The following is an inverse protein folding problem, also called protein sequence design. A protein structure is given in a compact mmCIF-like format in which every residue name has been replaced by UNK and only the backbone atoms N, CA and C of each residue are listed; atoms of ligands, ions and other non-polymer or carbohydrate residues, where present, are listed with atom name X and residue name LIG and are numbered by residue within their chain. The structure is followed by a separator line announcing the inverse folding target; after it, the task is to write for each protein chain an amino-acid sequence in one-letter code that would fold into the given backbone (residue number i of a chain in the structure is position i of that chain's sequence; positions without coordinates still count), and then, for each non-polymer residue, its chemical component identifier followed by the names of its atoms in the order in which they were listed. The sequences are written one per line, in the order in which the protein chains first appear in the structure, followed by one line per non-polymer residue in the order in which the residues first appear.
data_IF_410882629103
#
_entry.id   IF_410882629103
#
_cell.length_a   1.000
_cell.length_b   1.000
_cell.length_c   1.000
_cell.angle_alpha   90.00
_cell.angle_beta   90.00
_cell.angle_gamma   90.00
#
_symmetry.space_group_name_H-M   'P 1'
#
loop_
_entity.id
_entity.type
_entity.pdbx_description
1 polymer ?
#
# COMPACT_ATOMS: atom_id res chain seq x y z
N UNK A 1 -64.87 17.01 13.08
CA UNK A 1 -64.39 15.57 13.04
C UNK A 1 -64.73 15.49 11.50
N UNK A 2 -63.63 15.44 10.84
CA UNK A 2 -63.67 15.06 9.77
C UNK A 2 -62.72 14.33 9.22
N UNK A 3 -63.25 12.69 9.14
CA UNK A 3 -62.35 11.55 8.27
C UNK A 3 -61.75 12.09 7.28
N UNK A 4 -60.55 12.53 7.02
CA UNK A 4 -59.62 12.14 5.54
C UNK A 4 -59.64 10.60 5.21
N UNK A 5 -59.89 10.04 4.41
CA UNK A 5 -59.86 9.05 3.72
C UNK A 5 -58.69 9.28 2.86
N UNK A 6 -57.58 9.11 3.14
CA UNK A 6 -56.88 8.44 2.22
C UNK A 6 -56.95 7.10 0.82
N UNK A 7 -57.21 7.90 -0.52
CA UNK A 7 -57.30 6.87 -1.49
C UNK A 7 -56.41 5.94 -1.62
N UNK A 8 -57.03 4.72 -1.56
CA UNK A 8 -56.46 3.40 -1.50
C UNK A 8 -55.87 3.11 -2.38
N UNK A 9 -55.56 3.68 -3.72
CA UNK A 9 -54.95 3.42 -4.79
C UNK A 9 -53.60 3.91 -4.49
N UNK A 10 -53.47 5.34 -3.93
CA UNK A 10 -52.40 6.01 -3.31
C UNK A 10 -51.53 4.82 -2.32
N UNK A 11 -52.21 4.44 -1.90
CA UNK A 11 -51.42 3.41 -0.90
C UNK A 11 -50.24 2.74 -1.52
N UNK A 12 -51.09 1.60 -2.65
CA UNK A 12 -50.75 0.83 -3.33
C UNK A 12 -49.60 1.10 -4.62
N UNK A 13 -49.90 2.00 -4.46
CA UNK A 13 -48.38 2.29 -5.48
C UNK A 13 -46.95 3.08 -4.06
N UNK A 14 -47.62 3.13 -3.25
CA UNK A 14 -46.31 3.90 -2.30
C UNK A 14 -45.82 2.38 -1.57
N UNK A 15 -46.50 1.39 -1.55
CA UNK A 15 -46.13 0.18 -1.11
C UNK A 15 -45.60 -0.55 -2.34
N UNK A 16 -45.70 -0.83 -3.76
CA UNK A 16 -44.91 -0.97 -4.45
C UNK A 16 -43.27 -0.55 -4.85
N UNK A 17 -43.37 1.30 -4.90
CA UNK A 17 -41.99 2.20 -4.66
C UNK A 17 -41.26 1.34 -3.86
N UNK A 18 -41.65 0.85 -2.59
CA UNK A 18 -41.09 0.42 -1.18
C UNK A 18 -40.38 -0.96 -1.52
N UNK A 19 -40.80 -1.76 -1.91
CA UNK A 19 -40.62 -3.28 -2.98
C UNK A 19 -39.11 -3.31 -3.54
N UNK A 20 -39.24 -1.78 -4.25
CA UNK A 20 -38.49 -1.87 -5.23
C UNK A 20 -36.98 -1.60 -4.84
N UNK A 21 -36.43 -1.18 -3.93
CA UNK A 21 -35.47 -0.42 -3.25
C UNK A 21 -34.87 -1.04 -2.29
N UNK A 22 -35.46 -2.46 -2.20
CA UNK A 22 -34.72 -3.51 -1.15
C UNK A 22 -33.91 -4.73 -2.19
N UNK A 23 -33.58 -4.50 -3.34
CA UNK A 23 -33.10 -5.37 -4.18
C UNK A 23 -31.91 -5.05 -5.15
N UNK A 24 -31.34 -3.92 -4.29
CA UNK A 24 -30.02 -3.12 -5.38
C UNK A 24 -29.17 -3.40 -3.73
N UNK A 25 -29.28 -4.40 -2.88
CA UNK A 25 -28.15 -3.93 -1.86
C UNK A 25 -26.87 -5.32 -2.48
N UNK A 26 -25.76 -4.57 -3.02
CA UNK A 26 -24.58 -5.52 -3.50
C UNK A 26 -24.85 -6.45 -2.68
N UNK A 27 -24.30 -8.00 -3.12
CA UNK A 27 -24.30 -9.10 -2.85
C UNK A 27 -23.01 -9.14 -2.07
N UNK A 28 -22.98 -9.69 -0.26
CA UNK A 28 -21.90 -9.70 0.28
C UNK A 28 -20.35 -10.37 -0.30
N UNK A 29 -19.51 -9.13 0.20
CA UNK A 29 -18.54 -9.22 -0.56
C UNK A 29 -17.85 -10.48 0.35
N UNK A 30 -18.10 -11.82 -0.18
CA UNK A 30 -16.93 -12.94 0.24
C UNK A 30 -15.71 -12.60 0.20
N UNK A 31 -15.34 -12.11 1.31
CA UNK A 31 -13.76 -11.62 1.31
C UNK A 31 -12.94 -12.63 2.41
N UNK A 32 -12.38 -13.72 1.65
CA UNK A 32 -11.26 -14.53 1.95
C UNK A 32 -10.00 -14.21 1.91
N UNK A 33 -9.30 -13.93 3.32
CA UNK A 33 -8.35 -13.34 3.78
C UNK A 33 -7.16 -14.91 3.50
N UNK A 34 -6.41 -14.82 3.15
CA UNK A 34 -5.75 -15.51 2.73
C UNK A 34 -4.39 -15.34 3.54
N UNK A 35 -3.43 -16.18 4.07
CA UNK A 35 -1.92 -15.23 4.61
C UNK A 35 -1.18 -15.02 3.36
N UNK A 36 -0.49 -13.58 3.37
CA UNK A 36 0.63 -13.64 2.24
C UNK A 36 1.73 -13.66 2.89
N UNK A 37 2.54 -14.72 2.07
CA UNK A 37 3.82 -15.36 2.32
C UNK A 37 3.73 -16.35 3.29
N UNK A 38 3.13 -17.25 2.57
CA UNK A 38 3.46 -19.00 3.13
C UNK A 38 4.67 -19.91 2.97
N UNK A 39 5.48 -19.32 2.36
CA UNK A 39 6.62 -20.18 1.73
C UNK A 39 8.04 -19.49 2.33
N UNK A 40 8.38 -18.48 3.04
CA UNK A 40 9.68 -18.14 3.46
C UNK A 40 9.73 -17.10 4.58
N UNK A 41 9.87 -17.59 5.81
CA UNK A 41 9.57 -16.13 6.33
C UNK A 41 11.31 -15.50 6.48
N UNK A 42 10.95 -14.05 6.67
CA UNK A 42 11.53 -13.48 6.95
C UNK A 42 11.12 -12.03 7.70
N UNK A 43 11.99 -11.44 8.29
CA UNK A 43 11.97 -10.22 9.53
C UNK A 43 12.18 -9.28 8.84
N UNK A 44 11.18 -8.39 8.20
CA UNK A 44 10.55 -7.13 7.77
C UNK A 44 10.34 -6.28 9.18
N UNK A 45 11.07 -5.15 8.62
CA UNK A 45 10.95 -4.01 9.68
C UNK A 45 10.15 -3.41 9.18
N UNK A 46 10.15 -3.01 7.58
CA UNK A 46 8.89 -2.44 7.26
C UNK A 46 8.53 -3.26 5.94
N UNK A 47 6.75 -2.92 5.84
CA UNK A 47 6.64 -3.45 4.32
C UNK A 47 5.33 -2.61 3.89
N UNK A 48 5.57 -2.31 2.34
CA UNK A 48 4.20 -1.61 1.87
C UNK A 48 4.21 -2.11 0.53
N UNK A 49 3.26 -1.88 -0.15
CA UNK A 49 3.04 -2.24 -1.49
C UNK A 49 4.08 -1.29 -2.84
N UNK A 50 4.41 -1.58 -3.79
CA UNK A 50 4.68 -1.81 -4.55
C UNK A 50 3.94 -0.58 -5.41
N UNK A 51 4.22 1.08 -5.42
CA UNK A 51 3.56 2.04 -6.06
C UNK A 51 3.70 1.91 -7.49
N UNK A 52 2.35 1.49 -8.55
CA UNK A 52 2.26 1.72 -9.56
C UNK A 52 2.46 0.15 -9.76
N UNK A 53 2.14 -0.67 -8.81
CA UNK A 53 1.97 -2.20 -9.26
C UNK A 53 0.84 -2.77 -9.48
N UNK A 54 0.31 -3.76 -9.43
CA UNK A 54 -1.13 -4.17 -9.53
C UNK A 54 -1.67 -4.28 -8.26
N UNK A 55 -0.89 -3.95 -7.05
CA UNK A 55 -1.51 -4.23 -5.24
C UNK A 55 -1.00 -5.50 -5.12
N UNK A 56 0.21 -6.66 -5.84
CA UNK A 56 0.39 -8.03 -6.02
C UNK A 56 1.36 -7.71 -5.46
N UNK A 57 2.13 -6.86 -5.72
CA UNK A 57 3.97 -6.71 -5.09
C UNK A 57 4.00 -6.00 -3.95
N UNK A 58 5.10 -6.15 -3.27
CA UNK A 58 5.36 -5.39 -2.09
C UNK A 58 6.82 -5.26 -1.94
N UNK A 59 7.06 -4.16 -1.49
CA UNK A 59 8.70 -3.34 -0.39
C UNK A 59 8.50 -3.80 0.45
N UNK A 60 10.17 -4.68 0.94
CA UNK A 60 10.41 -4.73 2.46
C UNK A 60 11.82 -3.86 2.78
N UNK A 61 11.81 -3.30 3.72
CA UNK A 61 12.69 -3.20 4.72
C UNK A 61 13.45 -4.23 5.29
N UNK A 62 14.00 -4.78 5.48
CA UNK A 62 14.73 -5.22 6.29
C UNK A 62 16.70 -5.20 7.08
N UNK A 63 16.74 -5.23 8.21
CA UNK A 63 17.96 -5.57 8.83
C UNK A 63 19.09 -6.27 8.36
N UNK A 64 18.38 -7.72 8.21
CA UNK A 64 19.27 -8.79 7.90
C UNK A 64 19.21 -9.10 6.63
N UNK A 65 18.40 -8.81 5.83
CA UNK A 65 17.88 -9.06 4.07
C UNK A 65 18.28 -7.90 3.56
N UNK A 66 17.95 -6.78 3.78
CA UNK A 66 18.32 -5.33 2.48
C UNK A 66 17.44 -4.91 2.28
N UNK A 67 16.66 -4.14 1.53
CA UNK A 67 15.57 -3.64 0.48
C UNK A 67 15.26 -4.99 -0.52
N UNK A 68 13.77 -5.27 -0.06
CA UNK A 68 13.67 -6.46 -0.86
C UNK A 68 12.26 -6.24 -2.10
N UNK A 69 12.23 -6.62 -2.94
CA UNK A 69 10.78 -6.41 -3.71
C UNK A 69 10.66 -8.24 -3.62
N UNK A 70 9.20 -8.15 -3.68
CA UNK A 70 8.41 -9.49 -3.05
C UNK A 70 7.30 -9.77 -4.08
N UNK A 71 7.30 -10.70 -4.54
CA UNK A 71 5.41 -11.19 -5.59
C UNK A 71 4.67 -11.42 -4.54
N UNK A 72 3.68 -11.54 -5.09
CA UNK A 72 2.66 -12.06 -4.70
C UNK A 72 2.11 -13.32 -3.52
N UNK A 73 3.26 -14.14 -3.74
CA UNK A 73 3.56 -15.45 -2.20
C UNK A 73 4.69 -14.78 -1.64
N UNK A 74 5.41 -13.66 -1.49
CA UNK A 74 6.43 -12.73 -0.45
C UNK A 74 7.51 -13.91 -1.32
N UNK A 75 8.01 -14.25 -2.66
CA UNK A 75 8.78 -14.76 -2.85
C UNK A 75 9.73 -13.65 -2.86
N UNK A 76 11.06 -13.71 -2.85
CA UNK A 76 11.96 -12.47 -3.58
C UNK A 76 12.63 -12.25 -4.98
N UNK A 77 12.00 -11.25 -5.33
CA UNK A 77 12.43 -10.80 -6.99
C UNK A 77 13.54 -10.04 -6.96
N UNK A 78 13.82 -9.02 -6.00
CA UNK A 78 14.67 -8.29 -6.15
C UNK A 78 15.46 -8.11 -4.60
N UNK A 79 16.71 -7.65 -4.77
CA UNK A 79 17.31 -7.07 -3.45
C UNK A 79 18.47 -6.18 -3.74
N UNK A 80 18.48 -5.11 -2.85
CA UNK A 80 19.76 -4.34 -2.52
C UNK A 80 20.42 -4.62 -1.17
N UNK A 81 21.65 -5.57 -0.63
CA UNK A 81 22.23 -5.55 0.41
C UNK A 81 22.07 -4.66 1.18
N UNK A 82 22.43 -4.59 2.33
CA UNK A 82 22.19 -4.19 3.59
C UNK A 82 21.45 -3.96 4.89
N UNK A 83 21.62 -2.87 5.22
CA UNK A 83 20.89 -3.28 6.84
C UNK A 83 19.70 -1.82 6.89
N UNK A 84 18.54 -2.27 6.55
CA UNK A 84 17.80 -1.05 7.05
C UNK A 84 16.21 -1.33 7.34
N UNK A 85 15.58 0.22 7.79
CA UNK A 85 14.39 0.17 8.02
C UNK A 85 14.02 1.56 8.15
N UNK A 86 12.52 1.21 8.27
CA UNK A 86 11.57 1.94 8.10
C UNK A 86 11.20 1.67 6.18
N UNK A 87 10.09 2.15 5.46
CA UNK A 87 10.27 2.36 4.32
C UNK A 87 9.27 3.50 3.83
N UNK A 88 9.26 4.44 3.01
CA UNK A 88 8.08 5.23 2.10
C UNK A 88 8.96 5.17 1.17
N UNK A 89 7.74 5.29 -0.50
CA UNK A 89 8.07 4.91 -1.50
C UNK A 89 7.07 5.92 -2.24
N UNK A 90 7.62 6.23 -3.80
CA UNK A 90 6.15 7.06 -4.11
C UNK A 90 6.70 6.93 -6.13
N UNK A 91 5.55 6.77 -6.62
CA UNK A 91 6.23 6.66 -8.20
C UNK A 91 6.55 8.09 -8.63
N UNK A 92 7.66 7.89 -9.37
CA UNK A 92 8.38 8.98 -10.33
C UNK A 92 8.91 8.09 -11.60
N UNK A 93 7.48 8.51 -13.05
CA UNK A 93 7.62 8.26 -14.02
C UNK A 93 7.35 6.81 -13.68
N UNK A 94 8.41 6.08 -14.68
CA UNK A 94 8.17 4.40 -14.45
C UNK A 94 9.33 3.97 -13.69
N UNK A 95 9.23 4.78 -12.38
CA UNK A 95 10.07 4.40 -11.70
C UNK A 95 9.67 4.75 -10.30
N UNK A 96 10.31 3.60 -8.63
CA UNK A 96 9.65 4.08 -7.67
C UNK A 96 11.10 4.50 -7.16
N UNK A 97 11.13 6.01 -6.44
CA UNK A 97 11.45 6.38 -5.64
C UNK A 97 11.65 5.77 -3.94
N UNK A 98 12.70 5.22 -3.53
CA UNK A 98 12.26 4.54 -2.26
C UNK A 98 13.10 5.63 -1.04
N UNK A 99 12.71 5.99 -0.33
CA UNK A 99 13.71 6.33 0.99
C UNK A 99 13.65 5.09 2.28
N UNK A 100 14.58 4.99 2.67
CA UNK A 100 15.13 4.51 4.33
C UNK A 100 15.79 4.85 4.85
N UNK A 101 16.02 4.01 6.06
CA UNK A 101 17.12 4.13 7.27
C UNK A 101 18.02 3.17 6.84
N UNK A 102 19.78 3.32 6.75
CA UNK A 102 20.74 2.40 6.74
C UNK A 102 21.20 2.74 8.31
N UNK A 103 20.74 1.60 8.52
CA UNK A 103 21.09 1.18 9.67
C UNK A 103 22.84 1.52 10.76
N UNK A 104 23.75 0.97 9.54
CA UNK A 104 25.04 0.94 10.06
C UNK A 104 25.87 2.44 10.01
N UNK A 105 25.50 3.67 9.13
CA UNK A 105 25.38 4.50 8.90
C UNK A 105 24.38 5.82 9.65
N UNK A 106 23.44 5.06 9.87
CA UNK A 106 22.45 5.87 10.97
C UNK A 106 21.99 6.91 10.09
N UNK A 107 21.81 7.18 9.06
CA UNK A 107 21.51 7.96 7.85
C UNK A 107 20.37 7.69 7.09
N UNK A 108 19.60 8.68 6.49
CA UNK A 108 18.80 8.69 5.24
C UNK A 108 19.04 8.04 4.20
N UNK A 109 18.74 7.41 3.31
CA UNK A 109 18.86 6.79 2.02
C UNK A 109 18.00 6.59 0.98
N UNK A 110 18.25 7.23 -0.20
CA UNK A 110 17.52 7.20 -1.23
C UNK A 110 17.89 6.35 -2.26
N UNK A 111 17.04 5.69 -2.96
CA UNK A 111 17.04 4.92 -3.94
C UNK A 111 16.28 5.24 -4.96
N UNK A 112 16.31 4.60 -6.45
CA UNK A 112 14.90 4.64 -7.32
C UNK A 112 15.08 2.57 -7.59
N UNK A 113 13.84 2.11 -7.80
CA UNK A 113 13.76 0.88 -8.22
C UNK A 113 12.87 0.93 -9.87
N UNK A 114 13.97 0.58 -10.66
CA UNK A 114 13.04 -0.14 -11.76
C UNK A 114 11.98 -1.05 -11.41
N UNK A 115 10.58 -1.01 -11.71
CA UNK A 115 9.54 -1.60 -11.13
C UNK A 115 9.51 -3.07 -12.27
N UNK A 116 9.42 -2.71 -13.41
CA UNK A 116 9.76 -3.51 -14.46
C UNK A 116 10.71 -4.54 -14.75
N UNK A 117 12.06 -3.89 -14.62
CA UNK A 117 13.04 -4.43 -14.47
C UNK A 117 13.41 -5.13 -12.88
N UNK A 118 13.09 -4.88 -11.74
CA UNK A 118 13.26 -5.11 -10.80
C UNK A 118 14.94 -4.90 -10.41
N UNK A 119 15.23 -3.78 -10.76
CA UNK A 119 16.59 -3.77 -10.77
C UNK A 119 16.43 -2.08 -9.63
N UNK A 120 17.66 -2.34 -8.92
CA UNK A 120 17.83 -1.21 -8.15
C UNK A 120 19.14 0.06 -8.33
N UNK A 121 18.98 0.93 -8.06
CA UNK A 121 19.63 2.08 -8.75
C UNK A 121 20.79 2.32 -7.60
N UNK A 122 21.82 3.03 -7.85
CA UNK A 122 22.89 3.69 -6.69
C UNK A 122 22.32 4.16 -5.76
N UNK A 123 22.60 3.58 -4.35
CA UNK A 123 21.72 4.78 -3.29
C UNK A 123 22.41 6.00 -3.05
N UNK A 124 21.93 6.91 -2.75
CA UNK A 124 22.12 8.36 -2.45
C UNK A 124 22.17 8.74 -0.89
N UNK A 125 22.84 8.97 -0.32
CA UNK A 125 22.69 9.57 1.29
C UNK A 125 22.38 10.82 1.33
N UNK A 126 21.07 10.95 2.22
CA UNK A 126 21.23 12.86 2.80
C UNK A 126 22.01 12.83 3.54
N UNK A 127 22.39 14.14 3.90
CA UNK A 127 23.74 14.52 4.91
C UNK A 127 23.16 14.02 6.06
N UNK A 128 24.64 13.68 6.97
CA UNK A 128 24.63 13.31 8.38
C UNK A 128 23.63 14.22 8.95
N UNK A 129 23.62 13.82 10.33
CA UNK A 129 22.48 14.58 11.58
C UNK A 129 23.53 13.96 12.28
N UNK A 130 23.91 14.95 13.54
CA UNK A 130 24.31 15.25 15.02
C UNK A 130 23.16 14.39 15.35
N UNK A 131 22.03 14.41 15.59
CA UNK A 131 21.02 13.56 16.20
C UNK A 131 20.48 11.99 15.45
N UNK A 132 20.27 11.09 16.26
CA UNK A 132 19.20 9.82 15.88
C UNK A 132 18.16 9.72 14.81
N UNK A 133 18.00 9.31 13.73
CA UNK A 133 16.82 9.50 12.83
C UNK A 133 16.30 7.83 12.98
N UNK A 134 15.06 8.65 13.31
CA UNK A 134 14.22 7.44 13.72
C UNK A 134 12.85 6.76 12.66
N UNK A 135 12.56 7.86 12.21
CA UNK A 135 11.54 7.68 10.97
C UNK A 135 11.86 8.64 9.62
N UNK A 136 11.09 8.41 8.90
CA UNK A 136 11.42 9.07 7.34
C UNK A 136 10.35 8.96 6.71
N UNK A 137 9.64 10.34 5.67
CA UNK A 137 8.59 10.05 4.95
C UNK A 137 9.13 10.80 3.62
N UNK A 138 8.59 10.52 2.86
CA UNK A 138 8.58 11.33 1.18
C UNK A 138 7.55 12.03 0.94
N UNK A 139 7.58 13.33 0.78
CA UNK A 139 6.50 14.33 0.52
C UNK A 139 6.70 14.48 -1.10
N UNK A 140 5.30 14.62 -1.85
CA UNK A 140 5.20 15.08 -2.98
C UNK A 140 4.08 15.98 -2.94
N UNK A 141 4.74 17.61 -2.85
CA UNK A 141 3.70 18.66 -3.57
C UNK A 141 2.88 18.27 -4.41
N UNK A 142 1.18 18.72 -4.32
CA UNK A 142 0.53 18.32 -5.59
C UNK A 142 0.56 19.46 -6.06
N UNK A 143 1.05 20.22 -6.32
CA UNK A 143 1.09 21.79 -6.95
C UNK A 143 2.65 21.21 -8.55
N UNK A 144 2.52 20.12 -8.32
CA UNK A 144 3.72 19.60 -9.26
C UNK A 144 2.89 18.21 -10.19
#
# INVERSE_FOLDING_TARGET
MMNSVLPKTLCLTLLSGLMAAVAQASPPLDLNLARWAENEPFKAQSLAFLPGSDGTQRLAASVKSGLLVLDAQGRQIAQLPGSFQGLDSRVSGSQVLVATLDNARQQAMLTRLDADRHRWSTPVYVPTRDYAVTGLCLYRDDAD
#
